data_IF_526773279199
#
_entry.id   IF_526773279199
#
_cell.length_a   1.000
_cell.length_b   1.000
_cell.length_c   1.000
_cell.angle_alpha   90.00
_cell.angle_beta   90.00
_cell.angle_gamma   90.00
#
_symmetry.space_group_name_H-M   'P 1'
#
loop_
_entity.id
_entity.type
_entity.pdbx_description
1 polymer ?
#
# COMPACT_ATOMS: atom_id res chain seq x y z
N UNK A 1 -25.80 37.41 8.12
CA UNK A 1 -24.40 37.18 8.88
C UNK A 1 -23.62 35.64 8.62
N UNK A 2 -22.35 36.00 7.51
CA UNK A 2 -21.45 34.43 7.13
C UNK A 2 -20.64 33.96 7.93
N UNK A 3 -20.91 33.04 8.19
CA UNK A 3 -19.77 32.73 9.41
C UNK A 3 -18.95 31.72 8.25
N UNK A 4 -17.46 32.44 8.22
CA UNK A 4 -16.39 32.60 7.46
C UNK A 4 -16.10 31.30 8.00
N UNK A 5 -16.08 30.15 7.65
CA UNK A 5 -15.15 28.60 8.79
C UNK A 5 -14.17 28.53 8.39
N UNK A 6 -13.09 29.92 9.21
CA UNK A 6 -11.50 29.84 9.54
C UNK A 6 -11.44 28.35 9.79
N UNK A 7 -10.99 27.27 8.63
CA UNK A 7 -10.09 25.84 9.06
C UNK A 7 -9.02 26.45 10.01
N UNK A 8 -9.09 25.97 10.92
CA UNK A 8 -7.81 26.22 11.98
C UNK A 8 -6.68 25.40 11.22
N UNK A 9 -5.41 26.04 11.26
CA UNK A 9 -4.18 25.44 10.93
C UNK A 9 -4.01 23.83 11.11
N UNK A 10 -4.61 23.55 12.83
CA UNK A 10 -4.17 22.28 13.91
C UNK A 10 -5.67 21.27 13.64
N UNK A 11 -6.66 21.85 12.98
CA UNK A 11 -7.51 20.84 12.38
C UNK A 11 -7.06 19.98 11.33
N UNK A 12 -6.92 20.91 10.93
CA UNK A 12 -6.38 20.22 9.54
C UNK A 12 -5.26 19.17 9.16
N UNK A 13 -4.27 19.32 10.18
CA UNK A 13 -2.99 18.54 10.61
C UNK A 13 -3.53 17.62 11.07
N UNK A 14 -4.82 17.14 12.38
CA UNK A 14 -5.17 16.21 12.96
C UNK A 14 -6.41 15.51 12.26
N UNK A 15 -6.75 16.48 11.17
CA UNK A 15 -7.65 15.30 10.18
C UNK A 15 -6.55 14.81 9.16
N UNK A 16 -5.61 14.98 8.59
CA UNK A 16 -4.51 14.19 7.74
C UNK A 16 -3.98 13.30 8.63
N UNK A 17 -3.68 13.34 9.79
CA UNK A 17 -2.45 12.32 10.58
C UNK A 17 -3.75 11.35 10.69
N UNK A 18 -4.95 11.44 11.22
CA UNK A 18 -6.02 10.40 11.49
C UNK A 18 -6.58 9.98 10.67
N UNK A 19 -6.58 10.27 9.45
CA UNK A 19 -6.94 10.21 8.09
C UNK A 19 -5.75 9.05 7.07
N UNK A 20 -4.64 9.13 7.85
CA UNK A 20 -3.01 8.68 7.21
C UNK A 20 -3.19 7.11 8.22
N UNK A 21 -3.62 7.56 9.64
CA UNK A 21 -3.92 6.48 10.41
C UNK A 21 -4.79 5.39 10.14
N UNK A 22 -6.50 5.64 10.35
CA UNK A 22 -7.36 5.16 9.52
C UNK A 22 -7.13 4.41 8.19
N UNK A 23 -6.79 5.10 7.57
CA UNK A 23 -5.85 4.32 5.63
C UNK A 23 -5.19 2.75 5.97
N UNK A 24 -4.16 3.56 6.71
CA UNK A 24 -3.26 2.36 7.12
C UNK A 24 -3.74 1.20 7.66
N UNK A 25 -4.42 1.27 8.84
CA UNK A 25 -5.46 0.05 9.91
C UNK A 25 -5.94 -0.43 8.73
N UNK A 26 -6.90 0.28 8.15
CA UNK A 26 -7.98 -0.47 6.87
C UNK A 26 -7.44 -1.30 6.41
N UNK A 27 -6.34 -0.77 5.23
CA UNK A 27 -6.12 -1.57 4.62
C UNK A 27 -5.40 -3.05 4.82
N UNK A 28 -4.07 -2.40 5.61
CA UNK A 28 -3.86 -3.74 6.76
C UNK A 28 -4.18 -4.83 7.37
N UNK A 29 -5.71 -3.71 8.14
CA UNK A 29 -7.12 -5.40 8.46
C UNK A 29 -7.11 -5.78 7.29
N UNK A 30 -7.66 -5.03 6.10
CA UNK A 30 -8.60 -5.89 4.81
C UNK A 30 -6.96 -7.23 4.11
N UNK A 31 -5.88 -6.64 4.09
CA UNK A 31 -4.97 -7.60 3.51
C UNK A 31 -4.94 -8.84 4.36
N UNK A 32 -4.66 -8.71 5.26
CA UNK A 32 -4.17 -9.36 7.13
C UNK A 32 -5.95 -10.73 6.54
N UNK A 33 -6.93 -9.98 6.14
CA UNK A 33 -8.03 -10.60 6.35
C UNK A 33 -8.37 -11.74 5.01
N UNK A 34 -7.80 -11.15 3.67
CA UNK A 34 -7.61 -11.75 2.79
C UNK A 34 -6.77 -13.03 2.68
N UNK A 35 -5.73 -12.39 3.12
CA UNK A 35 -4.32 -13.41 3.38
C UNK A 35 -4.93 -14.30 4.12
N UNK A 36 -5.73 -13.95 5.46
CA UNK A 36 -5.75 -15.32 5.90
C UNK A 36 -7.24 -16.60 5.82
N UNK A 37 -7.92 -15.89 5.13
CA UNK A 37 -9.04 -16.80 4.22
C UNK A 37 -8.51 -17.70 3.31
N UNK A 38 -7.25 -16.96 2.53
CA UNK A 38 -7.18 -17.78 0.97
C UNK A 38 -5.75 -18.69 1.75
N UNK A 39 -5.18 -18.38 2.77
CA UNK A 39 -3.86 -19.40 2.95
C UNK A 39 -4.51 -20.77 3.99
N UNK A 40 -5.65 -20.71 4.14
CA UNK A 40 -6.16 -22.00 4.18
C UNK A 40 -6.79 -23.05 3.18
N UNK A 41 -6.52 -22.73 2.33
CA UNK A 41 -6.52 -23.28 1.04
C UNK A 41 -5.06 -23.92 0.56
N UNK A 42 -5.27 -25.11 -0.66
CA UNK A 42 -3.95 -25.68 -1.18
C UNK A 42 -3.49 -24.45 -1.94
N UNK A 43 -2.10 -24.58 -1.93
CA UNK A 43 -1.56 -23.75 -2.87
C UNK A 43 -1.30 -24.41 -4.30
N UNK A 44 -1.24 -24.59 -5.60
CA UNK A 44 -0.53 -24.26 -6.90
C UNK A 44 -1.47 -24.32 -8.11
N UNK A 45 -2.74 -24.74 -8.49
CA UNK A 45 -3.76 -24.65 -8.81
C UNK A 45 -4.60 -23.46 -8.94
N UNK A 46 -5.39 -23.29 -9.66
CA UNK A 46 -6.24 -21.67 -9.88
C UNK A 46 -7.16 -22.77 -9.01
N UNK A 47 -8.00 -21.68 -8.02
CA UNK A 47 -8.94 -22.03 -6.94
C UNK A 47 -10.18 -21.58 -7.66
N UNK A 48 -10.02 -20.29 -8.29
CA UNK A 48 -11.72 -19.72 -8.89
C UNK A 48 -10.97 -18.90 -9.61
N UNK A 49 -12.17 -18.94 -10.85
CA UNK A 49 -11.82 -17.76 -11.90
C UNK A 49 -11.69 -18.64 -13.11
N UNK A 50 -11.93 -17.65 -14.50
CA UNK A 50 -11.94 -16.68 -14.56
C UNK A 50 -12.95 -15.99 -14.60
N UNK A 51 -12.73 -15.00 -13.28
CA UNK A 51 -13.21 -13.34 -13.17
C UNK A 51 -14.09 -12.54 -14.30
N UNK A 52 -14.64 -12.39 -14.86
CA UNK A 52 -14.93 -11.82 -16.54
C UNK A 52 -13.69 -11.69 -17.29
N UNK A 53 -12.87 -12.73 -17.25
CA UNK A 53 -11.81 -13.34 -18.43
C UNK A 53 -10.52 -12.35 -17.77
N UNK A 54 -10.49 -11.97 -16.46
CA UNK A 54 -9.51 -11.20 -16.16
C UNK A 54 -8.72 -11.36 -15.42
N UNK A 55 -9.35 -11.86 -14.11
CA UNK A 55 -8.56 -12.61 -12.70
C UNK A 55 -8.49 -13.78 -12.40
N UNK A 56 -7.78 -14.62 -12.35
CA UNK A 56 -7.59 -15.70 -11.48
C UNK A 56 -8.12 -15.69 -9.89
N UNK A 57 -7.78 -16.76 -9.09
CA UNK A 57 -7.78 -16.91 -7.91
C UNK A 57 -6.80 -18.25 -7.81
N UNK A 58 -5.30 -17.81 -7.18
CA UNK A 58 -4.14 -18.76 -6.99
C UNK A 58 -3.48 -18.65 -5.99
N UNK A 59 -3.68 -19.65 -5.20
CA UNK A 59 -2.80 -19.66 -3.62
C UNK A 59 -1.43 -19.83 -4.35
N UNK A 60 -0.43 -18.88 -3.58
CA UNK A 60 1.13 -18.67 -4.11
C UNK A 60 2.08 -18.39 -3.11
N UNK A 61 2.63 -19.43 -2.22
CA UNK A 61 3.89 -18.47 -0.89
C UNK A 61 4.86 -17.99 -1.89
N UNK A 62 4.81 -16.71 -1.66
CA UNK A 62 6.19 -16.25 -1.96
C UNK A 62 7.01 -16.15 -1.31
N UNK A 63 8.22 -16.55 -1.53
CA UNK A 63 9.51 -16.31 -0.94
C UNK A 63 10.50 -15.04 -1.38
N UNK A 64 10.12 -15.03 -2.30
CA UNK A 64 11.03 -13.55 -2.70
C UNK A 64 10.23 -12.11 -3.15
N UNK A 65 10.51 -11.42 -3.84
CA UNK A 65 9.71 -10.44 -4.62
C UNK A 65 9.31 -10.19 -5.22
N UNK A 66 8.85 -9.81 -6.52
CA UNK A 66 8.20 -9.61 -7.89
C UNK A 66 9.36 -10.61 -8.70
N UNK A 67 8.65 -11.33 -9.73
CA UNK A 67 9.44 -12.18 -10.46
C UNK A 67 10.84 -12.77 -9.79
N UNK A 68 10.59 -13.43 -8.34
CA UNK A 68 11.36 -14.57 -7.79
C UNK A 68 12.41 -13.73 -7.40
N UNK A 69 12.90 -12.04 -7.34
CA UNK A 69 13.97 -11.29 -6.94
C UNK A 69 14.68 -11.52 -5.51
N UNK A 70 15.39 -11.63 -4.94
CA UNK A 70 15.72 -12.46 -3.48
C UNK A 70 15.25 -13.71 -2.72
N UNK A 71 14.77 -14.35 -3.67
CA UNK A 71 13.91 -15.61 -3.33
C UNK A 71 15.01 -15.90 -2.40
N UNK A 72 14.45 -16.62 -1.20
CA UNK A 72 15.08 -17.11 -0.27
C UNK A 72 15.67 -16.16 1.05
N UNK A 73 15.45 -15.16 0.93
CA UNK A 73 15.56 -13.77 1.46
C UNK A 73 14.58 -13.50 2.22
N UNK A 74 13.65 -14.12 2.95
CA UNK A 74 12.06 -13.16 2.91
C UNK A 74 12.33 -12.61 4.16
N UNK A 75 13.44 -12.83 5.33
CA UNK A 75 13.41 -12.00 6.48
C UNK A 75 14.00 -10.37 6.18
N UNK A 76 15.12 -10.58 5.19
CA UNK A 76 15.87 -9.49 4.56
C UNK A 76 14.98 -8.33 3.76
N UNK A 77 13.94 -8.82 2.79
CA UNK A 77 12.79 -8.40 2.27
C UNK A 77 11.62 -7.70 3.03
N UNK A 78 11.51 -8.22 4.41
CA UNK A 78 11.16 -7.74 5.49
C UNK A 78 11.42 -6.48 6.09
N UNK A 79 12.97 -6.65 6.51
CA UNK A 79 13.37 -5.82 6.96
C UNK A 79 13.38 -4.29 6.14
N UNK A 80 13.75 -4.36 4.84
CA UNK A 80 13.57 -3.50 3.77
C UNK A 80 12.44 -2.99 3.96
N UNK A 81 11.27 -3.56 3.64
CA UNK A 81 10.17 -2.99 3.72
C UNK A 81 9.86 -2.04 4.70
N UNK A 82 9.91 -2.53 6.22
CA UNK A 82 9.78 -1.69 7.23
C UNK A 82 10.61 -0.80 7.32
N UNK A 83 12.02 -0.53 6.73
CA UNK A 83 12.77 0.44 6.88
C UNK A 83 12.15 1.26 5.89
N UNK A 84 11.99 1.22 4.51
CA UNK A 84 10.64 2.04 3.54
C UNK A 84 9.81 2.73 4.30
N UNK A 85 8.76 1.63 4.66
CA UNK A 85 7.82 2.49 5.52
C UNK A 85 7.85 3.59 6.88
N UNK A 86 9.21 3.23 7.67
CA UNK A 86 9.79 3.95 8.45
C UNK A 86 10.45 5.44 7.94
N UNK A 87 10.65 5.18 6.82
CA UNK A 87 11.42 6.49 6.15
C UNK A 87 10.07 7.84 5.85
N UNK A 88 9.32 6.82 4.82
CA UNK A 88 8.06 7.38 4.49
C UNK A 88 7.22 7.92 5.53
N UNK A 89 7.08 7.30 6.21
CA UNK A 89 6.52 7.42 7.57
C UNK A 89 7.54 8.86 8.54
N UNK A 90 8.53 8.90 8.54
CA UNK A 90 9.31 10.17 8.67
C UNK A 90 9.08 11.57 8.21
N UNK A 91 9.10 11.18 6.83
CA UNK A 91 8.70 11.94 5.69
C UNK A 91 7.39 12.78 5.95
N UNK A 92 6.04 11.89 6.04
CA UNK A 92 4.93 12.01 6.34
C UNK A 92 4.48 13.55 7.27
N UNK A 93 5.55 12.70 8.22
CA UNK A 93 5.50 13.53 9.80
C UNK A 93 6.23 14.93 9.69
N UNK A 94 7.16 14.72 8.87
CA UNK A 94 7.81 16.31 8.88
C UNK A 94 7.07 17.44 7.60
N UNK A 95 6.51 16.88 6.49
CA UNK A 95 5.37 17.60 5.76
C UNK A 95 4.25 17.14 6.28
N UNK A 96 3.85 16.92 7.23
CA UNK A 96 2.23 16.45 7.44
C UNK A 96 1.60 17.93 7.67
N UNK A 97 1.99 18.94 7.65
CA UNK A 97 1.35 20.61 7.44
C UNK A 97 1.38 20.81 5.97
N UNK A 98 2.28 20.76 5.08
CA UNK A 98 1.94 20.53 3.23
C UNK A 98 1.30 19.65 2.63
N UNK A 99 1.13 18.02 3.03
CA UNK A 99 1.24 17.12 2.14
C UNK A 99 -0.36 17.45 2.12
N UNK A 100 -0.36 17.20 0.34
CA UNK A 100 -2.24 17.39 0.22
C UNK A 100 -2.66 15.88 0.50
N UNK A 101 -4.39 15.69 -0.25
CA UNK A 101 -4.54 14.59 -0.03
C UNK A 101 -4.27 12.87 -0.64
N UNK A 102 -3.60 14.02 -1.92
CA UNK A 102 -3.54 12.45 -2.92
C UNK A 102 -2.35 12.03 -2.09
N UNK A 103 -0.90 12.84 -1.38
CA UNK A 103 0.17 12.39 -0.64
C UNK A 103 0.04 11.36 0.52
N UNK A 104 -1.15 12.49 0.86
CA UNK A 104 -1.61 11.43 2.78
C UNK A 104 -2.00 9.91 2.19
N UNK A 105 -3.21 9.96 1.52
CA UNK A 105 -3.58 8.54 0.66
C UNK A 105 -2.51 7.70 0.28
N UNK A 106 -1.43 8.38 -0.47
CA UNK A 106 -0.28 7.39 -1.51
C UNK A 106 0.59 6.85 -0.29
N UNK A 107 1.08 7.85 0.86
CA UNK A 107 2.31 7.67 1.79
C UNK A 107 1.24 6.43 2.51
N UNK A 108 -0.02 6.53 3.05
CA UNK A 108 -0.59 5.59 3.89
C UNK A 108 -0.68 4.31 3.22
N UNK A 109 -0.96 4.03 1.93
CA UNK A 109 -1.16 2.59 1.50
C UNK A 109 0.00 1.85 1.28
N UNK A 110 1.22 3.19 0.69
CA UNK A 110 2.77 2.29 0.63
C UNK A 110 3.22 1.82 2.19
N UNK A 111 2.65 2.73 3.11
CA UNK A 111 3.19 1.80 4.62
C UNK A 111 2.05 0.87 4.37
N UNK A 112 0.69 0.67 4.64
CA UNK A 112 0.16 -0.28 5.22
C UNK A 112 0.19 -1.80 4.21
N UNK A 113 0.51 -1.88 2.61
CA UNK A 113 1.51 -2.49 1.81
C UNK A 113 2.26 -3.17 2.66
N UNK A 114 3.66 -2.68 2.33
CA UNK A 114 4.71 -2.59 3.30
C UNK A 114 4.51 -3.40 4.45
N UNK A 115 3.92 -3.02 5.73
CA UNK A 115 3.78 -3.54 6.57
C UNK A 115 2.68 -4.86 6.28
N UNK A 116 1.53 -5.11 5.84
CA UNK A 116 0.99 -6.37 5.47
C UNK A 116 2.04 -7.14 4.88
N UNK A 117 2.65 -7.02 4.08
CA UNK A 117 3.97 -7.95 3.28
C UNK A 117 4.94 -8.29 4.50
N UNK A 118 5.32 -7.15 4.98
CA UNK A 118 6.23 -7.72 6.24
C UNK A 118 5.69 -8.76 7.54
N UNK A 119 4.78 -8.50 7.71
CA UNK A 119 4.05 -9.16 8.59
C UNK A 119 4.17 -10.47 8.52
N UNK A 120 3.81 -11.16 6.80
CA UNK A 120 3.32 -12.35 6.49
C UNK A 120 5.09 -13.11 6.58
N UNK A 121 6.37 -11.82 5.79
CA UNK A 121 7.99 -12.13 5.74
C UNK A 121 8.34 -12.85 7.54
N UNK A 122 7.62 -12.52 8.59
CA UNK A 122 8.56 -12.51 9.78
C UNK A 122 7.41 -13.62 10.50
N UNK A 123 6.35 -13.68 10.33
CA UNK A 123 5.45 -14.72 10.84
C UNK A 123 5.34 -15.93 10.38
N UNK A 124 5.53 -16.25 8.84
CA UNK A 124 5.42 -16.92 8.17
C UNK A 124 6.52 -17.88 7.39
N UNK A 125 7.71 -16.89 6.98
CA UNK A 125 8.79 -16.98 5.97
C UNK A 125 8.27 -16.53 4.21
N UNK A 126 7.18 -16.23 4.20
CA UNK A 126 6.57 -15.97 3.03
C UNK A 126 5.45 -15.29 2.72
N UNK A 127 5.21 -14.73 1.87
CA UNK A 127 4.35 -13.71 1.85
C UNK A 127 2.91 -14.68 1.13
N UNK A 128 1.72 -14.71 1.28
CA UNK A 128 0.32 -15.09 0.74
C UNK A 128 0.00 -14.16 -0.38
N UNK A 129 0.15 -14.65 -1.44
CA UNK A 129 -0.38 -14.10 -2.80
C UNK A 129 -1.04 -14.89 -3.39
N UNK A 130 -2.33 -14.25 -3.82
CA UNK A 130 -3.55 -15.43 -4.33
C UNK A 130 -4.44 -14.47 -5.62
N UNK A 131 -3.73 -13.22 -6.24
CA UNK A 131 -4.91 -12.71 -7.20
C UNK A 131 -3.43 -12.80 -8.32
N UNK A 132 -4.17 -13.24 -9.46
CA UNK A 132 -3.20 -13.39 -10.71
C UNK A 132 -4.16 -12.56 -12.23
N UNK A 133 -3.13 -12.20 -12.69
CA UNK A 133 -4.06 -11.41 -14.31
C UNK A 133 -4.15 -13.12 -15.50
N UNK A 134 -5.71 -13.35 -15.48
CA UNK A 134 -5.58 -14.73 -16.67
C UNK A 134 -5.31 -14.53 -17.83
N UNK A 135 -4.83 -13.35 -18.58
CA UNK A 135 -4.71 -12.86 -19.65
C UNK A 135 -3.16 -12.79 -20.05
N UNK A 136 -2.79 -12.30 -19.27
CA UNK A 136 -0.63 -11.79 -18.99
C UNK A 136 -0.02 -12.38 -17.84
N UNK A 137 1.19 -13.10 -18.31
CA UNK A 137 2.10 -13.20 -17.34
C UNK A 137 2.64 -12.45 -16.39
N UNK A 138 2.04 -12.72 -15.24
CA UNK A 138 2.19 -11.50 -14.49
C UNK A 138 2.68 -12.17 -12.94
N UNK A 139 3.15 -11.82 -11.58
CA UNK A 139 3.32 -12.58 -10.93
C UNK A 139 2.15 -12.44 -9.93
N UNK A 140 1.91 -13.36 -9.45
CA UNK A 140 0.49 -13.71 -8.91
C UNK A 140 0.82 -12.53 -7.44
N UNK A 141 -0.20 -11.63 -6.69
CA UNK A 141 -0.30 -10.39 -5.85
C UNK A 141 -1.15 -10.46 -4.66
N UNK A 142 -0.92 -9.76 -4.34
CA UNK A 142 -2.26 -9.69 -2.71
C UNK A 142 -2.75 -8.35 -2.63
N UNK A 143 -3.68 -8.01 -1.53
CA UNK A 143 -3.93 -6.53 -1.40
C UNK A 143 -3.19 -5.75 -1.13
N UNK A 144 -1.83 -5.89 -0.21
CA UNK A 144 -1.21 -4.97 0.28
C UNK A 144 -0.30 -4.75 -0.69
N UNK A 145 0.17 -5.49 -2.12
CA UNK A 145 0.68 -4.93 -3.61
C UNK A 145 -0.07 -3.99 -4.31
N UNK A 146 -1.42 -4.31 -3.83
CA UNK A 146 -2.18 -3.05 -4.86
C UNK A 146 -2.56 -1.77 -4.05
N UNK A 147 -2.31 -1.70 -2.83
CA UNK A 147 -2.00 -0.95 -2.03
C UNK A 147 -0.46 -0.21 -2.12
N UNK A 148 0.80 -0.89 -2.14
CA UNK A 148 1.58 -0.45 -3.08
C UNK A 148 1.28 0.35 -4.21
N UNK A 149 0.98 -0.06 -4.95
CA UNK A 149 1.01 -0.07 -6.39
C UNK A 149 0.14 1.36 -6.39
N UNK A 150 -0.85 1.44 -6.04
CA UNK A 150 -2.39 2.44 -6.08
C UNK A 150 -1.65 4.00 -5.55
N UNK A 151 -0.50 3.31 -3.93
CA UNK A 151 0.04 4.12 -3.17
C UNK A 151 0.98 5.35 -3.91
N UNK A 152 1.68 4.57 -4.09
CA UNK A 152 2.99 5.03 -5.60
C UNK A 152 2.44 5.80 -6.61
N UNK A 153 1.12 5.90 -7.51
CA UNK A 153 0.72 6.51 -8.59
C UNK A 153 -0.12 7.88 -7.51
N UNK A 154 -0.73 7.45 -6.64
CA UNK A 154 -1.22 8.93 -5.70
C UNK A 154 -0.13 9.51 -5.25
N UNK A 155 0.76 9.25 -4.65
CA UNK A 155 1.99 9.42 -4.79
C UNK A 155 2.65 10.67 -5.31
N UNK A 156 2.64 10.16 -6.66
CA UNK A 156 3.39 10.63 -7.38
C UNK A 156 2.65 12.05 -8.32
N UNK A 157 1.07 11.96 -8.11
CA UNK A 157 0.17 12.75 -8.83
C UNK A 157 0.33 13.35 -7.69
N UNK A 158 0.12 13.73 -6.49
CA UNK A 158 0.39 14.33 -5.58
C UNK A 158 1.38 15.47 -5.40
N UNK A 159 2.43 14.77 -5.81
CA UNK A 159 3.94 15.46 -5.45
C UNK A 159 4.15 16.65 -6.88
N UNK A 160 3.26 16.14 -8.39
CA UNK A 160 3.16 16.92 -9.53
C UNK A 160 2.16 17.98 -9.19
N UNK A 161 0.91 17.94 -8.05
CA UNK A 161 0.09 18.90 -8.04
C UNK A 161 0.73 20.03 -7.34
N UNK A 162 1.63 19.14 -6.23
CA UNK A 162 2.29 20.38 -5.16
C UNK A 162 3.21 21.28 -6.07
N UNK A 163 3.84 20.71 -7.12
CA UNK A 163 4.82 21.55 -7.98
C UNK A 163 4.25 22.82 -8.56
N UNK A 164 2.76 22.52 -9.18
CA UNK A 164 2.40 23.08 -10.06
C UNK A 164 1.49 23.92 -9.53
N UNK A 165 1.16 24.08 -8.51
CA UNK A 165 0.75 25.41 -7.32
C UNK A 165 1.44 26.01 -7.21
N UNK A 166 2.87 25.69 -6.35
CA UNK A 166 4.03 26.45 -5.92
C UNK A 166 4.74 27.21 -7.48
N UNK A 167 4.20 26.56 -8.42
CA UNK A 167 4.81 27.39 -9.87
C UNK A 167 3.99 28.66 -9.89
N UNK A 168 2.45 28.48 -9.80
CA UNK A 168 1.54 29.46 -9.80
C UNK A 168 1.31 30.26 -8.82
N UNK A 169 2.30 30.01 -7.95
CA UNK A 169 2.44 31.31 -6.75
C UNK A 169 3.65 32.16 -6.91
N UNK A 170 4.55 31.68 -7.75
CA UNK A 170 5.63 32.46 -8.33
C UNK A 170 5.91 33.39 -9.58
N UNK A 171 4.45 32.85 -10.45
CA UNK A 171 4.19 33.77 -11.33
C UNK A 171 3.19 34.76 -11.31
#
# INVERSE_FOLDING_TARGET
MATSGHNEPGKKTAVTIAAFFIITCVWVLLDQLTKSHFASMQPGGIIAGPFAGIIDIRLVHNTGGAWGIFSGNTTALGVFSLVVCAVLMAYFFWQRNEVNACQTVGIALIVAGGIGNAIDRFMQGYVVDFIEFSFIDFPVFNVADIGVTCGFVLLFIGLFLSLKNEKKSLS
#
